data_IF_878543163941
#
_entry.id   IF_878543163941
#
_cell.length_a   1.000
_cell.length_b   1.000
_cell.length_c   1.000
_cell.angle_alpha   90.00
_cell.angle_beta   90.00
_cell.angle_gamma   90.00
#
_symmetry.space_group_name_H-M   'P 1'
#
loop_
_entity.id
_entity.type
_entity.pdbx_description
1 polymer ?
#
# COMPACT_ATOMS: atom_id res chain seq x y z
N UNK A 1 -13.46 20.50 -0.69
CA UNK A 1 -14.31 19.74 -0.47
C UNK A 1 -15.04 18.95 -2.04
N UNK A 2 -16.07 19.62 -2.48
CA UNK A 2 -16.48 19.31 -3.62
C UNK A 2 -15.79 18.86 -4.75
N UNK A 3 -14.11 19.19 -5.07
CA UNK A 3 -13.44 18.58 -6.04
C UNK A 3 -12.64 17.44 -5.47
N UNK A 4 -12.97 17.41 -4.43
CA UNK A 4 -12.21 15.73 -3.90
C UNK A 4 -13.64 14.74 -4.12
N UNK A 5 -14.52 15.35 -3.98
CA UNK A 5 -15.80 13.96 -4.22
C UNK A 5 -16.08 13.97 -5.66
N UNK A 6 -15.34 14.91 -6.36
CA UNK A 6 -15.46 14.65 -8.05
C UNK A 6 -14.55 13.81 -8.55
N UNK A 7 -13.37 14.47 -7.80
CA UNK A 7 -12.08 13.53 -8.52
C UNK A 7 -11.84 12.14 -7.94
N UNK A 8 -12.97 11.51 -6.51
CA UNK A 8 -13.40 10.20 -6.66
C UNK A 8 -14.22 9.35 -7.12
N UNK A 9 -14.97 10.51 -7.52
CA UNK A 9 -16.35 9.82 -8.46
C UNK A 9 -15.71 9.60 -10.08
N UNK A 10 -14.97 10.22 -10.34
CA UNK A 10 -14.41 9.98 -11.62
C UNK A 10 -13.33 8.67 -11.69
N UNK A 11 -13.08 8.70 -10.73
CA UNK A 11 -11.62 7.50 -10.84
C UNK A 11 -12.16 6.09 -9.96
N UNK A 12 -12.88 6.09 -9.33
CA UNK A 12 -14.34 4.96 -9.18
C UNK A 12 -14.82 4.17 -9.70
N UNK A 13 -14.26 3.47 -11.09
CA UNK A 13 -14.87 2.78 -12.58
C UNK A 13 -14.45 1.50 -12.04
N UNK A 14 -14.96 0.64 -11.60
CA UNK A 14 -14.72 -1.23 -11.50
C UNK A 14 -13.38 -1.00 -10.87
N UNK A 15 -12.12 -0.12 -10.90
CA UNK A 15 -10.64 -0.35 -10.43
C UNK A 15 -10.77 1.06 -10.19
N UNK A 16 -10.00 1.26 -8.76
CA UNK A 16 -9.55 3.07 -8.44
C UNK A 16 -8.25 3.48 -9.62
N UNK A 17 -8.85 4.24 -10.32
CA UNK A 17 -7.78 4.44 -11.46
C UNK A 17 -7.24 5.85 -10.65
N UNK A 18 -5.33 6.02 -11.28
CA UNK A 18 -5.47 7.13 -11.14
C UNK A 18 -5.66 8.56 -11.85
N UNK A 19 -6.14 8.60 -12.93
CA UNK A 19 -6.85 9.72 -13.33
C UNK A 19 -7.76 8.96 -14.82
N UNK A 20 -8.92 9.49 -15.16
CA UNK A 20 -10.04 9.21 -16.14
C UNK A 20 -9.95 9.72 -17.19
N UNK A 21 -8.96 10.42 -17.95
CA UNK A 21 -8.69 11.21 -18.87
C UNK A 21 -7.69 10.63 -20.09
N UNK A 22 -6.71 10.56 -19.86
CA UNK A 22 -5.38 9.91 -20.79
C UNK A 22 -5.37 8.34 -21.08
N UNK A 23 -4.64 7.76 -22.01
CA UNK A 23 -4.60 7.07 -22.08
C UNK A 23 -3.35 6.20 -20.86
N UNK A 24 -4.18 6.14 -19.89
CA UNK A 24 -3.66 5.44 -18.97
C UNK A 24 -4.84 4.86 -17.81
N UNK A 25 -5.41 5.45 -17.16
CA UNK A 25 -6.43 4.98 -16.37
C UNK A 25 -6.35 3.81 -15.67
N UNK A 26 -5.35 3.36 -15.10
CA UNK A 26 -4.63 2.42 -14.19
C UNK A 26 -4.74 2.01 -12.74
N UNK A 27 -5.03 0.76 -11.95
CA UNK A 27 -5.34 0.91 -10.69
C UNK A 27 -4.01 1.17 -10.21
N UNK A 28 -3.38 2.41 -9.98
CA UNK A 28 -1.99 2.55 -9.03
C UNK A 28 -1.93 2.28 -8.22
N UNK A 29 -1.29 1.63 -7.46
CA UNK A 29 -1.36 1.10 -5.83
C UNK A 29 -0.92 2.14 -4.98
N UNK A 30 -0.26 3.23 -5.23
CA UNK A 30 0.10 4.53 -4.00
C UNK A 30 -0.96 4.84 -3.77
N UNK A 31 -1.56 5.53 -5.01
CA UNK A 31 -2.81 6.58 -5.33
C UNK A 31 -3.59 5.96 -4.24
N UNK A 32 -3.94 4.70 -4.07
CA UNK A 32 -4.69 4.10 -3.35
C UNK A 32 -4.48 3.98 -2.12
N UNK A 33 -3.42 3.49 -1.75
CA UNK A 33 -2.37 3.80 -0.47
C UNK A 33 -2.87 5.02 0.00
N UNK A 34 -2.49 6.83 -0.47
CA UNK A 34 -2.35 7.60 -0.08
C UNK A 34 -4.35 7.97 0.49
N UNK A 35 -4.77 7.52 -0.99
CA UNK A 35 -6.63 8.29 -0.68
C UNK A 35 -7.44 7.52 0.39
N UNK A 36 -7.49 6.40 -0.01
CA UNK A 36 -8.05 5.42 0.51
C UNK A 36 -9.00 5.72 2.26
N UNK A 37 -8.21 6.57 2.74
CA UNK A 37 -8.98 7.16 4.11
C UNK A 37 -10.34 8.38 4.15
N UNK A 38 -9.59 9.03 2.96
CA UNK A 38 -10.52 10.04 2.39
C UNK A 38 -11.71 9.44 1.34
N UNK A 39 -11.31 8.45 0.79
CA UNK A 39 -12.36 8.00 -0.04
C UNK A 39 -13.83 7.14 0.85
N UNK A 40 -13.08 6.49 2.16
CA UNK A 40 -13.68 5.99 3.01
C UNK A 40 -14.46 6.83 3.55
N UNK A 41 -13.93 8.04 3.83
CA UNK A 41 -14.80 8.66 4.52
C UNK A 41 -16.19 9.24 3.48
N UNK A 42 -15.67 9.97 2.82
CA UNK A 42 -16.86 10.33 1.25
C UNK A 42 -18.18 9.41 1.38
N UNK A 43 -18.06 7.83 1.22
CA UNK A 43 -18.45 7.27 0.53
C UNK A 43 -18.51 5.79 1.35
N UNK A 44 -19.24 4.69 1.52
CA UNK A 44 -19.25 3.62 1.53
C UNK A 44 -18.12 2.90 0.28
N UNK A 45 -17.24 2.55 0.51
CA UNK A 45 -16.34 2.06 -0.54
C UNK A 45 -15.91 0.57 -0.42
N UNK A 46 -16.41 -0.05 0.83
CA UNK A 46 -16.00 -1.63 0.81
C UNK A 46 -16.19 -2.36 -0.05
N UNK A 47 -17.26 -2.61 -0.64
CA UNK A 47 -17.65 -3.32 -1.30
C UNK A 47 -16.63 -3.37 -2.83
N UNK A 48 -16.75 -2.57 -3.30
CA UNK A 48 -15.71 -1.71 -4.59
C UNK A 48 -14.72 -2.12 -4.36
N UNK A 49 -13.98 -1.88 -3.09
CA UNK A 49 -11.88 -2.43 -2.61
C UNK A 49 -12.39 -3.82 -1.82
N UNK A 50 -13.16 -4.57 -1.18
CA UNK A 50 -13.54 -5.69 -1.10
C UNK A 50 -13.11 -6.29 -2.82
N UNK A 51 -13.71 -6.08 -3.51
CA UNK A 51 -13.48 -7.00 -5.28
C UNK A 51 -12.05 -6.53 -5.72
N UNK A 52 -11.52 -5.14 -5.48
CA UNK A 52 -10.26 -4.46 -5.99
C UNK A 52 -8.92 -5.65 -5.21
N UNK A 53 -9.32 -5.59 -3.79
CA UNK A 53 -8.49 -6.45 -3.25
C UNK A 53 -8.53 -7.97 -3.51
N UNK A 54 -9.02 -8.45 -4.17
CA UNK A 54 -9.20 -10.33 -5.09
C UNK A 54 -8.29 -9.88 -6.05
N UNK A 55 -8.32 -8.86 -7.20
CA UNK A 55 -7.56 -8.83 -7.89
C UNK A 55 -6.84 -8.60 -7.55
N UNK A 56 -5.96 -7.80 -6.55
CA UNK A 56 -4.75 -7.70 -5.89
C UNK A 56 -3.72 -9.13 -5.30
N UNK A 57 -4.89 -9.68 -4.72
CA UNK A 57 -4.02 -10.57 -4.33
C UNK A 57 -3.91 -11.98 -5.51
N UNK A 58 -4.64 -11.70 -6.49
CA UNK A 58 -4.64 -12.54 -7.67
C UNK A 58 -3.04 -12.48 -8.39
N UNK A 59 -2.48 -11.30 -8.51
CA UNK A 59 -1.33 -11.03 -9.10
C UNK A 59 -0.21 -10.98 -8.21
N UNK A 60 -0.44 -11.38 -6.97
CA UNK A 60 0.75 -11.63 -6.29
C UNK A 60 0.96 -13.47 -5.97
N UNK A 61 2.30 -13.56 -6.27
CA UNK A 61 3.05 -15.32 -6.43
C UNK A 61 4.20 -15.33 -5.29
N UNK A 62 4.66 -16.42 -5.30
CA UNK A 62 6.42 -17.01 -4.79
C UNK A 62 7.11 -15.72 -5.10
N UNK A 63 7.40 -15.70 -6.52
CA UNK A 63 8.58 -14.68 -6.40
C UNK A 63 8.30 -13.59 -6.98
N UNK A 64 6.81 -13.24 -7.18
CA UNK A 64 6.41 -11.98 -7.25
C UNK A 64 6.03 -11.08 -6.27
N UNK A 65 7.00 -9.82 -6.43
CA UNK A 65 6.61 -8.85 -5.54
C UNK A 65 4.94 -7.81 -6.18
N UNK A 66 4.64 -6.90 -5.41
CA UNK A 66 3.29 -6.18 -5.83
C UNK A 66 3.95 -5.52 -7.26
N UNK A 67 2.96 -5.47 -8.09
CA UNK A 67 3.17 -4.89 -9.47
C UNK A 67 2.65 -3.29 -8.69
N UNK A 68 3.14 -2.57 -9.54
CA UNK A 68 2.88 -1.16 -9.25
C UNK A 68 1.02 -0.68 -9.96
N UNK A 69 0.36 -1.65 -10.78
CA UNK A 69 -0.38 -1.25 -10.88
C UNK A 69 -1.31 -2.94 -10.85
N UNK A 70 -2.62 -2.64 -10.48
CA UNK A 70 -3.64 -3.81 -10.20
C UNK A 70 -4.81 -3.55 -11.34
N UNK A 71 -5.45 -4.26 -12.28
CA UNK A 71 -4.67 -5.76 -12.77
C UNK A 71 -3.27 -4.80 -13.48
N UNK A 72 -2.68 -5.32 -12.66
CA UNK A 72 -1.09 -5.73 -13.81
C UNK A 72 -1.03 -6.07 -15.44
N UNK A 73 -1.01 -4.61 -15.96
CA UNK A 73 -0.46 -5.19 -17.85
C UNK A 73 0.62 -3.95 -18.09
N UNK A 74 1.51 -3.70 -17.05
CA UNK A 74 2.83 -3.26 -17.00
C UNK A 74 4.53 -4.56 -17.02
N UNK A 75 3.63 -5.26 -16.60
CA UNK A 75 4.78 -6.43 -16.55
C UNK A 75 5.81 -5.95 -15.27
N UNK A 76 6.82 -7.04 -14.74
CA UNK A 76 7.80 -7.52 -13.30
C UNK A 76 8.63 -6.25 -13.40
N UNK A 77 9.10 -5.33 -13.70
CA UNK A 77 10.57 -4.67 -14.00
C UNK A 77 10.26 -3.72 -13.52
N UNK A 78 9.65 -3.29 -12.19
CA UNK A 78 9.30 -1.95 -11.63
C UNK A 78 8.76 -2.36 -10.05
N UNK A 79 8.85 -3.90 -10.15
CA UNK A 79 7.49 -4.15 -9.15
C UNK A 79 7.92 -3.82 -7.02
N UNK A 80 7.11 -3.82 -6.46
CA UNK A 80 7.96 -3.91 -5.52
C UNK A 80 8.78 -2.38 -4.86
N UNK A 81 7.79 -1.31 -5.03
CA UNK A 81 8.43 -0.22 -4.40
C UNK A 81 7.63 0.03 -3.60
N UNK A 82 8.61 0.99 -2.40
CA UNK A 82 8.13 1.58 -0.90
C UNK A 82 7.03 2.15 -1.51
N UNK A 83 5.99 2.68 -0.51
CA UNK A 83 4.54 3.11 -0.83
C UNK A 83 3.46 2.63 -1.55
N UNK A 84 3.78 2.14 -2.76
CA UNK A 84 2.70 1.83 -3.79
C UNK A 84 2.23 0.03 -3.25
N UNK A 85 3.52 -0.48 -3.73
CA UNK A 85 3.57 -2.07 -2.78
C UNK A 85 2.77 -2.26 -1.42
N UNK A 86 3.12 -1.18 -0.27
CA UNK A 86 2.65 -0.99 0.97
C UNK A 86 0.72 -0.80 0.63
N UNK A 87 0.22 -1.07 -0.31
CA UNK A 87 -0.65 -1.00 -0.17
C UNK A 87 -1.64 -2.56 -0.08
N UNK A 88 -0.93 -3.43 0.09
CA UNK A 88 -1.27 -4.60 0.05
C UNK A 88 -1.64 -4.77 1.73
N UNK A 89 -0.53 -4.07 2.70
CA UNK A 89 -0.80 -4.07 4.26
C UNK A 89 -2.17 -2.82 4.43
N UNK A 90 -1.52 -1.55 3.96
CA UNK A 90 -2.20 -0.45 3.98
C UNK A 90 -3.68 -0.36 3.62
N UNK A 91 -3.99 -0.61 2.47
CA UNK A 91 -5.45 -0.78 2.34
C UNK A 91 -6.44 -1.90 3.33
N UNK A 92 -6.50 -3.05 3.39
CA UNK A 92 -7.03 -3.82 4.27
C UNK A 92 -7.03 -3.41 5.88
N UNK A 93 -5.98 -2.31 6.15
CA UNK A 93 -6.13 -2.40 7.54
C UNK A 93 -6.81 -1.06 7.81
N UNK A 94 -6.80 -0.15 6.74
CA UNK A 94 -7.73 1.44 6.45
C UNK A 94 -8.80 0.56 6.69
N UNK A 95 -9.44 0.20 5.64
CA UNK A 95 -10.61 -0.46 5.29
C UNK A 95 -11.35 -1.12 6.74
N UNK A 96 -10.99 -1.67 7.61
CA UNK A 96 -11.14 -2.34 8.64
C UNK A 96 -11.05 -1.16 9.88
N UNK A 97 -10.12 -0.19 9.65
CA UNK A 97 -10.06 1.10 10.93
C UNK A 97 -11.40 1.90 10.54
N UNK A 98 -11.84 1.68 9.40
CA UNK A 98 -12.71 2.66 8.84
C UNK A 98 -14.54 2.04 8.91
N UNK A 99 -14.95 0.70 8.74
CA UNK A 99 -16.26 -0.08 8.77
C UNK A 99 -15.95 -1.19 10.21
N UNK A 100 -14.98 -1.33 10.44
CA UNK A 100 -14.94 -2.55 11.58
C UNK A 100 -15.08 -4.01 11.21
N UNK A 101 -15.10 -4.33 9.87
CA UNK A 101 -14.94 -5.55 9.69
C UNK A 101 -13.26 -6.10 9.74
N UNK A 102 -13.49 -7.30 10.22
CA UNK A 102 -12.28 -8.11 10.33
C UNK A 102 -11.87 -9.32 9.57
N UNK A 103 -13.23 -9.17 8.75
CA UNK A 103 -13.11 -10.17 7.23
C UNK A 103 -11.98 -9.40 6.14
N UNK A 104 -12.39 -8.85 6.11
CA UNK A 104 -11.23 -7.66 5.18
C UNK A 104 -9.72 -8.59 5.35
N UNK A 105 -9.36 -8.07 7.00
CA UNK A 105 -7.80 -8.58 7.26
C UNK A 105 -7.73 -10.33 7.40
N UNK A 106 -8.90 -11.01 7.52
CA UNK A 106 -8.50 -12.57 7.23
C UNK A 106 -8.62 -13.25 6.07
N UNK A 107 -8.85 -12.64 4.85
CA UNK A 107 -8.72 -12.79 3.48
C UNK A 107 -7.84 -11.90 2.98
N UNK A 108 -6.77 -10.45 3.97
CA UNK A 108 -5.91 -10.34 3.21
C UNK A 108 -4.41 -11.08 3.58
N UNK A 109 -4.82 -11.35 5.02
CA UNK A 109 -3.52 -11.62 6.09
C UNK A 109 -2.31 -12.60 4.94
N UNK A 110 -2.74 -13.48 4.31
CA UNK A 110 -1.37 -14.63 3.87
C UNK A 110 -0.84 -13.60 2.46
N UNK A 111 -1.78 -12.32 2.05
CA UNK A 111 -0.54 -10.99 1.32
C UNK A 111 0.06 -10.72 2.29
N UNK A 112 -0.40 -9.57 2.83
CA UNK A 112 -0.13 -8.97 3.56
C UNK A 112 1.48 -9.55 4.28
N UNK A 113 1.70 -10.65 5.00
CA UNK A 113 2.84 -11.83 5.00
C UNK A 113 3.84 -11.75 3.86
N UNK A 114 3.44 -12.08 2.88
CA UNK A 114 3.91 -12.19 1.31
C UNK A 114 4.57 -10.92 1.40
N UNK A 115 3.79 -9.71 1.39
CA UNK A 115 4.93 -8.23 0.84
C UNK A 115 5.80 -8.32 1.99
N UNK A 116 5.32 -8.15 3.37
CA UNK A 116 6.38 -8.10 4.18
C UNK A 116 8.17 -9.14 4.50
N UNK A 117 7.51 -10.15 4.05
CA UNK A 117 8.82 -11.30 3.71
C UNK A 117 9.66 -10.92 2.35
N UNK A 118 8.67 -10.60 1.44
CA UNK A 118 9.30 -9.83 -0.09
C UNK A 118 10.12 -8.84 0.24
N UNK A 119 9.63 -7.65 0.98
CA UNK A 119 10.64 -6.75 1.41
C UNK A 119 12.11 -7.39 2.54
N UNK A 120 11.54 -8.12 3.49
CA UNK A 120 12.68 -8.38 4.48
C UNK A 120 13.80 -9.33 3.39
N UNK A 121 13.53 -9.95 2.01
CA UNK A 121 14.56 -10.92 1.16
C UNK A 121 14.74 -9.29 0.47
N UNK A 122 14.50 -8.52 0.28
CA UNK A 122 15.49 -7.15 -0.88
C UNK A 122 16.74 -6.59 0.53
N UNK A 123 16.56 -6.87 1.95
CA UNK A 123 17.31 -6.42 2.68
C UNK A 123 18.67 -6.76 2.91
N UNK A 124 19.43 -5.56 3.47
CA UNK A 124 20.88 -6.28 3.10
C UNK A 124 21.17 -6.54 4.86
N UNK A 125 22.30 -7.25 5.13
CA UNK A 125 23.26 -7.38 6.19
C UNK A 125 22.27 -6.43 7.52
N UNK A 126 22.10 -5.46 7.31
CA UNK A 126 21.91 -4.14 8.40
C UNK A 126 20.98 -4.29 8.24
N UNK A 127 19.73 -5.23 7.68
CA UNK A 127 18.30 -5.08 7.88
C UNK A 127 17.96 -3.74 7.87
N UNK A 128 18.22 -3.06 6.43
CA UNK A 128 17.70 -2.21 5.65
C UNK A 128 17.35 -2.38 4.22
N UNK A 129 16.09 -1.53 3.30
CA UNK A 129 15.64 -1.61 2.50
C UNK A 129 16.71 -0.96 1.48
N UNK A 130 17.71 -1.24 0.88
CA UNK A 130 18.56 -0.58 0.14
C UNK A 130 18.40 -0.78 -1.42
N UNK A 131 17.48 -1.47 -1.52
CA UNK A 131 17.96 -1.80 -3.07
C UNK A 131 16.05 -1.56 -3.87
N UNK A 132 16.22 -1.84 -5.34
CA UNK A 132 15.31 -1.90 -6.13
C UNK A 132 14.83 -0.33 -6.44
N UNK A 133 14.23 -0.71 -7.74
CA UNK A 133 13.14 1.02 -8.03
C UNK A 133 12.55 1.45 -6.77
N UNK A 134 12.47 2.39 -6.40
CA UNK A 134 11.30 3.64 -5.64
C UNK A 134 11.08 4.74 -6.26
N UNK A 135 9.64 5.05 -6.24
CA UNK A 135 9.04 6.09 -6.31
C UNK A 135 9.52 7.12 -5.54
N UNK A 136 9.76 6.95 -4.44
CA UNK A 136 10.37 7.92 -3.61
C UNK A 136 8.82 9.05 -3.33
N UNK A 137 9.05 10.28 -2.83
CA UNK A 137 8.26 11.52 -2.55
C UNK A 137 7.87 11.70 -4.06
N UNK A 138 6.98 11.39 -4.78
CA UNK A 138 6.36 11.28 -5.94
C UNK A 138 5.88 12.69 -5.91
N UNK A 139 6.41 13.79 -7.04
CA UNK A 139 5.48 14.76 -7.39
C UNK A 139 5.92 15.93 -6.10
N UNK A 140 7.05 15.54 -5.73
CA UNK A 140 7.24 16.70 -4.41
C UNK A 140 7.90 18.04 -5.30
N UNK A 141 8.07 19.12 -4.14
CA UNK A 141 8.12 20.41 -4.79
C UNK A 141 9.25 20.81 -4.48
N UNK A 142 10.10 19.95 -3.18
CA UNK A 142 10.96 20.69 -2.65
C UNK A 142 12.89 20.07 -3.15
N UNK A 143 12.44 19.32 -4.40
CA UNK A 143 13.87 19.03 -5.21
C UNK A 143 14.79 20.03 -5.74
N UNK A 144 15.66 20.59 -5.61
CA UNK A 144 16.32 21.41 -6.49
C UNK A 144 16.26 20.92 -7.84
N UNK A 145 16.59 22.27 -8.81
CA UNK A 145 15.93 21.42 -9.81
C UNK A 145 17.42 21.36 -10.45
N UNK A 146 17.43 19.84 -11.27
CA UNK A 146 18.44 19.36 -11.98
C UNK A 146 19.19 18.27 -10.80
N UNK A 147 18.62 18.73 -9.39
CA UNK A 147 19.56 17.56 -7.99
C UNK A 147 19.36 16.15 -8.47
N UNK A 148 18.10 15.75 -9.01
CA UNK A 148 17.59 14.88 -8.78
C UNK A 148 17.93 13.62 -10.47
N UNK A 149 18.07 12.40 -10.40
CA UNK A 149 17.72 11.77 -12.06
C UNK A 149 16.44 11.76 -12.33
N UNK A 150 15.32 11.91 -11.43
CA UNK A 150 14.12 12.02 -11.85
C UNK A 150 13.67 13.10 -10.93
N UNK A 151 13.41 14.46 -11.93
CA UNK A 151 12.65 15.60 -11.54
C UNK A 151 11.00 15.46 -10.86
N UNK A 152 10.76 14.33 -10.87
CA UNK A 152 9.31 14.05 -10.78
C UNK A 152 9.46 13.88 -8.93
N UNK A 153 10.54 13.24 -8.53
CA UNK A 153 10.75 13.55 -6.58
C UNK A 153 10.93 14.15 -6.18
N UNK A 154 10.36 14.55 -4.96
CA UNK A 154 11.06 15.26 -3.73
C UNK A 154 12.46 14.89 -3.43
N UNK A 155 12.61 15.74 -2.13
CA UNK A 155 14.13 16.10 -1.61
C UNK A 155 14.62 14.85 -1.35
N UNK A 156 13.59 13.97 -0.48
CA UNK A 156 13.76 12.89 0.77
C UNK A 156 14.49 12.07 -0.15
N UNK A 157 15.35 11.29 0.59
CA UNK A 157 15.87 9.80 0.27
C UNK A 157 14.62 8.94 -0.40
N UNK A 158 15.22 7.96 -1.30
CA UNK A 158 14.28 7.15 -2.08
C UNK A 158 14.57 5.77 -0.89
N UNK A 159 15.52 5.67 0.06
CA UNK A 159 15.68 4.33 0.76
C UNK A 159 15.38 4.73 1.81
N UNK A 160 15.34 6.11 2.66
CA UNK A 160 14.61 6.58 3.78
C UNK A 160 13.56 6.34 3.57
N UNK A 161 12.99 6.71 2.96
CA UNK A 161 11.35 6.62 2.68
C UNK A 161 10.50 5.26 2.73
N UNK A 162 11.65 4.40 1.58
CA UNK A 162 11.32 3.17 1.80
C UNK A 162 11.52 2.34 2.98
N UNK A 163 12.84 2.33 3.78
CA UNK A 163 12.89 1.58 5.40
C UNK A 163 11.47 2.22 5.96
N UNK A 164 10.88 3.53 6.02
CA UNK A 164 10.08 3.97 6.98
C UNK A 164 8.17 3.44 6.29
N UNK A 165 8.15 2.98 5.54
CA UNK A 165 7.08 1.91 4.90
C UNK A 165 7.48 0.89 4.94
N UNK A 166 8.63 0.34 5.11
CA UNK A 166 8.87 -1.02 5.27
C UNK A 166 8.12 -1.20 6.96
N UNK A 167 8.64 -0.14 7.84
CA UNK A 167 8.06 -0.25 9.19
C UNK A 167 6.73 -0.34 9.70
N UNK A 168 6.22 0.57 8.53
CA UNK A 168 4.90 1.17 8.80
C UNK A 168 4.14 -0.43 8.51
N UNK A 169 4.50 -0.80 7.28
CA UNK A 169 4.28 -2.20 6.60
C UNK A 169 4.26 -3.18 7.98
N UNK A 170 5.56 -3.43 8.51
CA UNK A 170 5.80 -4.58 9.48
C UNK A 170 4.50 -4.44 10.60
N UNK A 171 4.47 -2.87 11.44
CA UNK A 171 3.50 -2.47 12.00
C UNK A 171 2.14 -2.88 12.13
N UNK A 172 1.64 -2.62 10.88
CA UNK A 172 0.15 -3.08 10.65
C UNK A 172 -0.16 -4.70 10.44
N UNK A 173 1.00 -5.49 10.28
CA UNK A 173 1.20 -6.89 10.22
C UNK A 173 0.87 -7.21 11.70
N UNK A 174 1.89 -7.23 12.44
CA UNK A 174 1.72 -7.59 13.82
C UNK A 174 0.55 -7.02 14.50
N UNK A 175 -0.13 -5.96 14.29
CA UNK A 175 -1.46 -5.22 14.49
C UNK A 175 -2.25 -6.12 14.02
N UNK A 176 -2.29 -6.16 12.78
CA UNK A 176 -3.35 -7.24 12.33
C UNK A 176 -3.21 -8.59 13.09
N UNK A 177 -1.86 -9.11 13.56
CA UNK A 177 -2.15 -10.59 14.21
C UNK A 177 -2.68 -10.27 15.36
N UNK A 178 -2.63 -9.15 15.79
CA UNK A 178 -2.94 -9.00 17.45
C UNK A 178 -4.81 -8.85 17.48
N UNK A 179 -4.97 -8.47 16.36
CA UNK A 179 -7.24 -8.09 16.25
C UNK A 179 -7.31 -10.02 16.17
N UNK A 180 -6.57 -10.73 16.08
CA UNK A 180 -6.85 -12.03 15.57
C UNK A 180 -6.38 -12.77 16.84
N UNK A 181 -5.46 -12.29 17.63
CA UNK A 181 -4.99 -12.71 19.32
C UNK A 181 -6.08 -12.41 20.54
N UNK A 182 -6.56 -11.87 20.24
CA UNK A 182 -8.01 -10.97 20.70
C UNK A 182 -8.96 -12.60 21.14
N UNK A 183 -8.84 -13.22 19.89
CA UNK A 183 -9.93 -13.63 19.89
C UNK A 183 -9.63 -15.39 20.51
N UNK A 184 -8.11 -15.74 20.64
CA UNK A 184 -7.43 -16.88 21.67
C UNK A 184 -7.21 -16.30 23.22
N UNK A 185 -8.38 -16.49 24.15
CA UNK A 185 -7.90 -15.73 24.86
C UNK A 185 -6.48 -15.80 25.93
N UNK A 186 -5.76 -14.61 25.80
CA UNK A 186 -4.51 -14.54 26.32
C UNK A 186 -4.99 -13.11 27.22
N UNK A 187 -4.64 -13.13 28.67
CA UNK A 187 -4.62 -12.19 29.50
C UNK A 187 -3.28 -11.15 28.86
N UNK A 188 -3.87 -9.74 29.32
CA UNK A 188 -2.53 -9.02 28.53
C UNK A 188 -1.25 -9.22 29.69
N UNK A 189 -0.28 -9.46 28.77
CA UNK A 189 1.14 -9.43 29.18
C UNK A 189 1.59 -8.10 30.00
N UNK A 190 1.76 -8.39 31.75
CA UNK A 190 2.08 -6.90 32.45
C UNK A 190 3.86 -6.62 31.97
N UNK A 191 3.95 -5.33 32.29
CA UNK A 191 5.02 -4.74 31.11
C UNK A 191 6.13 -5.34 32.68
N UNK A 192 7.05 -5.56 32.41
CA UNK A 192 8.31 -6.20 33.08
C UNK A 192 8.46 -4.83 34.53
N UNK A 193 9.33 -5.28 35.19
CA UNK A 193 9.73 -4.20 36.93
C UNK A 193 10.58 -2.75 36.37
#
# INVERSE_FOLDING_TARGET
QQNIQWSQRDNFLDIPTDCPQRSERLGWTGDVTAFCPTAAFNKNIMPFMTKWLRDLASELGPDVSMPQVVPNILGNQQDGAAFWGDVVTVLPWTLYRAYGDKRILQHSYDSMKHWVEFIESQCGENGLWQTGFQYGDWLGLDAEANALGDERKGATDDYFTANVCFAWSLQILADTAAVFAVRRGRAPLEPPP
#
